data_IF_867856721595
#
_entry.id   IF_867856721595
#
_cell.length_a   1.000
_cell.length_b   1.000
_cell.length_c   1.000
_cell.angle_alpha   90.00
_cell.angle_beta   90.00
_cell.angle_gamma   90.00
#
_symmetry.space_group_name_H-M   'P 1'
#
loop_
_entity.id
_entity.type
_entity.pdbx_description
1 polymer ?
#
# COMPACT_ATOMS: atom_id res chain seq x y z
N UNK A 1 -6.52 59.71 -17.72
CA UNK A 1 -6.09 58.26 -16.45
C UNK A 1 -7.49 57.42 -17.06
N UNK A 2 -6.41 56.04 -17.71
CA UNK A 2 -6.71 54.92 -18.59
C UNK A 2 -5.85 54.08 -18.27
N UNK A 3 -5.90 52.98 -17.69
CA UNK A 3 -4.44 51.63 -16.84
C UNK A 3 -4.18 52.20 -16.08
N UNK A 4 -5.30 51.97 -14.71
CA UNK A 4 -4.72 51.12 -13.54
C UNK A 4 -5.58 50.02 -13.14
N UNK A 5 -6.52 49.38 -13.90
CA UNK A 5 -7.21 48.60 -13.74
C UNK A 5 -7.31 47.15 -13.88
N UNK A 6 -6.34 46.61 -15.17
CA UNK A 6 -5.92 45.29 -16.18
C UNK A 6 -4.73 44.83 -15.06
N UNK A 7 -4.04 45.36 -14.16
CA UNK A 7 -2.84 44.76 -13.58
C UNK A 7 -3.60 43.81 -12.06
N UNK A 8 -4.92 43.99 -11.46
CA UNK A 8 -5.15 43.25 -10.60
C UNK A 8 -5.86 42.10 -11.22
N UNK A 9 -6.31 42.05 -11.89
CA UNK A 9 -7.31 40.23 -12.95
C UNK A 9 -5.57 39.59 -13.03
N UNK A 10 -4.73 39.78 -13.58
CA UNK A 10 -3.47 38.88 -13.69
C UNK A 10 -2.60 38.15 -12.46
N UNK A 11 -3.28 38.92 -11.37
CA UNK A 11 -2.16 37.98 -9.87
C UNK A 11 -3.27 36.78 -9.68
N UNK A 12 -4.49 36.62 -10.19
CA UNK A 12 -5.04 35.43 -9.94
C UNK A 12 -4.88 34.35 -10.51
N UNK A 13 -4.10 34.18 -12.05
CA UNK A 13 -3.94 33.18 -12.49
C UNK A 13 -2.83 32.40 -12.39
N UNK A 14 -2.11 33.05 -11.24
CA UNK A 14 -0.98 31.89 -10.88
C UNK A 14 -0.91 30.97 -9.62
N UNK A 15 -2.34 30.51 -9.08
CA UNK A 15 -2.49 29.58 -8.40
C UNK A 15 -3.04 28.48 -9.07
N UNK A 16 -2.56 27.39 -9.31
CA UNK A 16 -1.41 26.90 -8.69
C UNK A 16 -1.23 25.30 -9.44
N UNK A 17 -0.59 24.90 -10.38
CA UNK A 17 -0.18 23.92 -10.38
C UNK A 17 0.63 22.42 -9.37
N UNK A 18 -0.13 23.20 -8.22
CA UNK A 18 0.24 21.99 -7.07
C UNK A 18 -0.29 20.68 -7.51
N UNK A 19 0.66 19.55 -7.28
CA UNK A 19 0.49 18.31 -6.79
C UNK A 19 -0.21 17.86 -6.13
N UNK A 20 -1.80 17.16 -6.58
CA UNK A 20 -2.53 16.88 -5.16
C UNK A 20 -1.59 16.11 -4.37
N UNK A 21 -1.95 16.68 -3.08
CA UNK A 21 -1.38 15.78 -1.78
C UNK A 21 -1.97 14.91 -1.04
N UNK A 22 -2.51 13.51 -1.00
CA UNK A 22 -3.29 12.57 -0.32
C UNK A 22 -3.39 12.72 0.76
N UNK A 23 -4.56 12.85 1.69
CA UNK A 23 -4.25 12.14 3.04
C UNK A 23 -4.94 11.35 3.16
N UNK A 24 -5.71 10.87 4.81
CA UNK A 24 -6.11 9.47 4.76
C UNK A 24 -7.39 9.39 4.63
N UNK A 25 -7.97 10.80 4.64
CA UNK A 25 -9.70 10.95 4.60
C UNK A 25 -9.53 11.02 3.10
N UNK A 26 -8.88 11.00 2.20
CA UNK A 26 -8.87 10.76 0.33
C UNK A 26 -9.24 9.34 0.19
N UNK A 27 -8.23 8.15 0.96
CA UNK A 27 -8.49 7.28 0.94
C UNK A 27 -9.83 6.59 0.77
N UNK A 28 -10.62 5.99 -0.13
CA UNK A 28 -11.92 4.99 0.12
C UNK A 28 -11.84 4.09 0.87
N UNK A 29 -10.96 2.87 1.31
CA UNK A 29 -10.51 1.77 1.83
C UNK A 29 -10.37 2.94 3.44
N UNK A 30 -10.24 3.48 3.50
CA UNK A 30 -9.68 4.28 5.18
C UNK A 30 -11.01 3.87 5.51
N UNK A 31 -10.97 3.22 7.06
CA UNK A 31 -12.06 3.62 7.87
C UNK A 31 -11.18 3.92 9.25
N UNK A 32 -11.71 4.61 9.81
CA UNK A 32 -11.26 5.28 11.24
C UNK A 32 -11.62 4.13 12.70
N UNK A 33 -12.42 3.57 12.54
CA UNK A 33 -12.73 2.34 13.49
C UNK A 33 -12.62 0.86 12.88
N UNK A 34 -11.30 0.82 11.71
CA UNK A 34 -11.27 -0.61 11.23
C UNK A 34 -11.40 -1.59 12.20
N UNK A 35 -12.36 -3.01 11.78
CA UNK A 35 -11.94 -3.86 12.75
C UNK A 35 -11.60 -4.93 11.70
N UNK A 36 -10.61 -5.39 11.62
CA UNK A 36 -9.96 -7.25 10.88
C UNK A 36 -11.51 -8.29 11.86
N UNK A 37 -11.78 -8.51 10.67
CA UNK A 37 -12.76 -10.08 10.50
C UNK A 37 -11.90 -10.66 11.63
N UNK A 38 -12.00 -11.24 12.46
CA UNK A 38 -11.18 -12.29 13.73
C UNK A 38 -10.94 -13.74 13.07
N UNK A 39 -11.99 -14.30 11.95
CA UNK A 39 -11.99 -15.13 11.08
C UNK A 39 -10.74 -14.95 9.75
N UNK A 40 -10.27 -13.88 9.92
CA UNK A 40 -9.47 -14.00 8.45
C UNK A 40 -8.05 -14.50 8.60
N UNK A 41 -7.62 -15.36 7.72
CA UNK A 41 -6.03 -15.67 7.71
C UNK A 41 -5.11 -14.59 7.65
N UNK A 42 -5.03 -13.40 7.48
CA UNK A 42 -4.55 -12.19 7.48
C UNK A 42 -3.94 -11.95 8.33
N UNK A 43 -2.08 -12.28 8.57
CA UNK A 43 -1.16 -12.09 10.13
C UNK A 43 -0.88 -10.69 9.86
N UNK A 44 -1.13 -10.22 11.22
CA UNK A 44 -0.17 -9.05 11.23
C UNK A 44 1.09 -8.82 12.35
N UNK A 45 0.84 -10.05 12.45
CA UNK A 45 2.70 -10.35 13.30
C UNK A 45 3.73 -10.32 12.16
N UNK A 46 4.20 -9.89 11.46
CA UNK A 46 5.26 -10.49 9.81
C UNK A 46 4.83 -9.61 9.16
N UNK A 47 5.59 -9.79 8.01
CA UNK A 47 5.30 -9.24 6.52
C UNK A 47 5.11 -10.84 5.65
N UNK A 48 4.84 -10.40 3.98
CA UNK A 48 4.83 -10.89 3.37
C UNK A 48 5.75 -10.76 2.18
N UNK A 49 6.81 -11.83 1.69
CA UNK A 49 7.55 -10.84 0.89
C UNK A 49 7.28 -11.74 -0.59
N UNK A 50 7.45 -11.23 -1.10
CA UNK A 50 7.15 -11.18 -2.75
C UNK A 50 8.60 -12.49 -3.36
N UNK A 51 7.62 -13.75 -3.67
CA UNK A 51 8.71 -14.97 -4.06
C UNK A 51 8.63 -15.26 -5.41
N UNK A 52 7.20 -14.77 -6.39
CA UNK A 52 6.93 -15.51 -7.58
C UNK A 52 5.71 -14.73 -8.34
N UNK A 53 6.29 -14.51 -9.09
CA UNK A 53 5.66 -13.92 -10.33
C UNK A 53 5.16 -14.88 -11.31
N UNK A 54 3.41 -15.19 -11.75
CA UNK A 54 3.22 -16.33 -12.57
C UNK A 54 2.08 -15.21 -13.42
N UNK A 55 2.26 -15.36 -14.42
CA UNK A 55 1.26 -15.70 -15.83
C UNK A 55 0.85 -16.49 -16.12
N UNK A 56 -0.31 -16.64 -17.37
CA UNK A 56 -0.91 -17.76 -17.65
C UNK A 56 0.55 -18.65 -18.97
N UNK A 57 1.26 -18.24 -19.21
CA UNK A 57 2.24 -18.39 -20.19
C UNK A 57 3.78 -18.85 -18.96
N UNK A 58 4.19 -18.52 -18.23
CA UNK A 58 5.06 -18.56 -17.77
C UNK A 58 4.91 -18.17 -16.30
N UNK A 59 5.70 -18.77 -15.28
CA UNK A 59 6.85 -18.24 -13.79
C UNK A 59 7.98 -17.55 -13.66
N UNK A 60 8.45 -16.42 -13.30
CA UNK A 60 9.48 -15.95 -12.62
C UNK A 60 9.81 -15.55 -11.40
N UNK A 61 10.71 -15.60 -10.81
CA UNK A 61 11.37 -14.75 -9.86
C UNK A 61 11.13 -13.73 -9.78
N UNK A 62 10.71 -12.29 -8.84
CA UNK A 62 10.74 -10.95 -8.76
C UNK A 62 12.18 -10.96 -8.84
N UNK A 63 12.65 -9.32 -9.83
CA UNK A 63 14.08 -8.71 -10.03
C UNK A 63 13.77 -7.91 -8.97
N UNK A 64 13.19 -7.75 -8.36
CA UNK A 64 12.94 -6.37 -6.76
C UNK A 64 12.46 -7.64 -5.96
N UNK A 65 13.53 -6.91 -4.57
CA UNK A 65 12.57 -7.46 -3.40
C UNK A 65 11.47 -6.70 -2.99
N UNK A 66 10.02 -7.11 -2.79
CA UNK A 66 9.22 -6.52 -2.22
C UNK A 66 8.59 -6.86 -0.84
N UNK A 67 7.99 -6.57 0.02
CA UNK A 67 7.08 -7.20 0.93
C UNK A 67 6.31 -6.14 1.65
N UNK A 68 5.48 -6.78 2.17
CA UNK A 68 4.07 -5.81 2.67
C UNK A 68 4.05 -6.09 3.89
N UNK A 69 3.34 -5.25 4.93
CA UNK A 69 3.84 -4.75 6.45
C UNK A 69 2.11 -4.60 6.46
N UNK A 70 1.58 -5.66 7.30
CA UNK A 70 -0.22 -5.54 7.44
C UNK A 70 -0.26 -4.72 8.29
N UNK A 71 -1.20 -3.80 8.87
CA UNK A 71 -1.62 -3.13 10.66
C UNK A 71 -2.91 -3.66 10.98
N UNK A 72 -2.85 -3.77 12.43
CA UNK A 72 -4.37 -3.99 12.75
C UNK A 72 -5.33 -3.28 12.49
N UNK A 73 -5.30 -1.95 12.29
CA UNK A 73 -5.69 -0.42 12.09
C UNK A 73 -6.21 -0.49 10.77
N UNK A 74 -6.16 -1.29 10.05
CA UNK A 74 -6.75 -0.85 8.25
C UNK A 74 -5.43 -0.59 7.76
N UNK A 75 -4.55 0.10 8.18
CA UNK A 75 -3.00 0.41 6.98
C UNK A 75 -2.10 -0.93 6.76
N UNK A 76 -1.48 -0.81 5.41
CA UNK A 76 -0.86 -1.40 4.88
C UNK A 76 0.51 -0.63 4.35
N UNK A 77 1.67 -1.28 4.02
CA UNK A 77 2.63 -0.58 3.84
C UNK A 77 3.47 -1.57 2.95
N UNK A 78 3.93 -1.12 2.00
CA UNK A 78 4.85 -2.16 0.82
C UNK A 78 6.26 -0.74 1.03
N UNK A 79 7.57 -2.28 0.88
CA UNK A 79 8.90 -1.52 0.72
C UNK A 79 9.22 -2.51 -0.53
N UNK A 80 9.83 -1.64 -1.42
CA UNK A 80 10.80 -2.49 -2.46
C UNK A 80 12.31 -2.14 -2.31
N UNK A 81 12.98 -3.05 -1.76
CA UNK A 81 14.36 -3.17 -1.83
C UNK A 81 15.05 -3.18 -2.78
N UNK A 82 15.14 -2.43 -3.76
CA UNK A 82 15.96 -2.06 -4.89
C UNK A 82 17.55 -2.51 -4.89
N UNK A 83 17.78 -2.32 -3.85
CA UNK A 83 19.64 -3.28 -3.47
C UNK A 83 19.64 -4.23 -2.76
N UNK A 84 18.15 -5.19 -2.72
CA UNK A 84 18.51 -6.72 -1.78
C UNK A 84 18.98 -6.43 -1.02
N UNK A 85 18.88 -5.57 0.06
CA UNK A 85 19.94 -5.31 1.78
C UNK A 85 19.35 -6.31 2.38
N UNK A 86 17.95 -6.26 2.21
CA UNK A 86 17.43 -7.03 3.74
C UNK A 86 16.80 -8.88 3.36
N UNK A 87 17.78 -9.41 4.28
CA UNK A 87 17.82 -10.46 4.11
C UNK A 87 17.14 -11.42 5.77
N UNK A 88 17.49 -10.83 6.69
CA UNK A 88 17.38 -11.19 8.43
C UNK A 88 16.26 -10.33 8.77
N UNK A 89 15.65 -11.27 9.37
CA UNK A 89 14.33 -10.79 10.58
C UNK A 89 14.43 -9.34 11.04
N UNK A 90 15.64 -9.61 11.48
CA UNK A 90 16.26 -8.02 12.10
C UNK A 90 16.45 -7.04 11.03
N UNK A 91 16.53 -6.83 9.87
CA UNK A 91 16.33 -5.91 8.92
C UNK A 91 15.40 -5.52 8.59
N UNK A 92 14.53 -6.48 8.41
CA UNK A 92 12.86 -6.51 8.27
C UNK A 92 12.37 -5.62 9.11
N UNK A 93 12.73 -5.70 10.56
CA UNK A 93 12.63 -5.15 11.38
C UNK A 93 12.85 -4.11 11.22
N UNK A 94 14.06 -3.48 11.21
CA UNK A 94 14.75 -1.80 10.91
C UNK A 94 14.25 -1.35 9.94
N UNK A 95 13.92 -2.09 8.98
CA UNK A 95 12.96 -1.43 7.85
C UNK A 95 11.82 -0.80 8.17
N UNK A 96 10.81 -1.62 9.21
CA UNK A 96 9.55 -1.17 9.18
C UNK A 96 9.62 -0.41 10.23
N UNK A 97 10.60 0.02 11.53
CA UNK A 97 11.07 1.32 12.39
C UNK A 97 11.50 2.68 11.24
N UNK A 98 12.41 2.47 10.15
CA UNK A 98 12.51 3.53 9.84
C UNK A 98 11.95 3.89 9.00
N UNK A 99 10.74 3.06 8.12
CA UNK A 99 9.53 3.83 7.43
C UNK A 99 8.59 4.71 8.24
N UNK A 100 8.10 3.96 9.49
CA UNK A 100 7.48 4.13 10.21
C UNK A 100 8.28 6.04 11.12
N UNK A 101 9.32 5.74 10.84
CA UNK A 101 9.70 6.98 11.74
C UNK A 101 10.53 8.33 10.49
N UNK A 102 9.80 7.83 9.30
CA UNK A 102 10.21 8.51 7.97
C UNK A 102 8.72 9.54 7.75
N UNK A 103 7.67 8.53 7.74
CA UNK A 103 6.06 8.82 7.64
C UNK A 103 5.59 9.81 8.99
N UNK A 104 6.37 9.68 10.21
CA UNK A 104 6.02 10.73 11.26
C UNK A 104 6.65 12.15 10.92
N UNK A 105 7.54 12.59 10.04
CA UNK A 105 8.26 13.80 9.92
C UNK A 105 7.53 14.65 9.08
N UNK A 106 6.98 15.81 9.05
CA UNK A 106 6.33 17.04 8.66
C UNK A 106 6.70 17.21 7.24
N UNK A 107 5.73 16.80 6.41
CA UNK A 107 6.60 17.15 4.73
C UNK A 107 6.85 15.67 4.09
N UNK A 108 6.48 14.85 4.79
CA UNK A 108 6.61 13.51 3.92
C UNK A 108 5.92 13.18 3.06
N UNK A 109 6.27 12.49 2.31
CA UNK A 109 4.63 12.34 1.13
C UNK A 109 4.51 10.44 0.84
N UNK A 110 3.39 9.91 1.78
CA UNK A 110 3.00 8.78 1.86
C UNK A 110 2.81 8.04 0.33
N UNK A 111 3.91 7.44 0.13
CA UNK A 111 3.65 6.45 -1.63
C UNK A 111 3.72 4.84 -1.19
N UNK A 112 3.79 4.78 -0.38
CA UNK A 112 4.02 3.46 -0.07
C UNK A 112 2.78 2.60 1.08
N UNK A 113 2.66 3.78 1.46
CA UNK A 113 0.68 3.99 2.74
C UNK A 113 -0.26 3.28 1.58
N UNK A 114 -0.95 2.30 2.27
CA UNK A 114 -2.18 2.13 1.74
C UNK A 114 -3.27 1.51 2.66
N UNK A 115 -4.69 1.29 2.44
CA UNK A 115 -5.17 0.64 3.34
C UNK A 115 -5.96 -0.62 2.27
N UNK A 116 -6.68 -1.17 3.28
CA UNK A 116 -6.59 -2.65 3.00
C UNK A 116 -8.80 -2.78 3.59
N UNK A 117 -9.28 -3.59 2.95
CA UNK A 117 -10.12 -4.22 2.97
C UNK A 117 -10.46 -5.64 2.60
N UNK A 118 -11.12 -6.86 3.27
CA UNK A 118 -11.35 -8.09 3.48
C UNK A 118 -13.01 -8.54 3.47
N UNK A 119 -12.86 -9.47 2.92
CA UNK A 119 -14.94 -10.16 3.07
C UNK A 119 -13.91 -11.37 2.62
N UNK A 120 -13.87 -12.37 3.92
CA UNK A 120 -13.94 -14.00 3.69
C UNK A 120 -12.01 -14.13 3.46
N UNK A 121 -11.71 -14.61 2.34
CA UNK A 121 -10.09 -14.88 2.26
C UNK A 121 -9.70 -13.84 0.86
N UNK A 122 -11.18 -12.50 0.23
CA UNK A 122 -10.59 -12.26 -0.67
C UNK A 122 -10.34 -10.65 0.12
N UNK A 123 -9.13 -9.45 -0.61
CA UNK A 123 -8.64 -8.73 0.50
C UNK A 123 -8.61 -7.88 -1.01
N UNK A 124 -8.57 -6.34 -0.78
CA UNK A 124 -7.80 -5.24 -1.51
C UNK A 124 -7.64 -4.15 -0.94
N UNK A 125 -6.35 -4.16 -1.59
CA UNK A 125 -5.88 -2.87 -0.76
C UNK A 125 -5.20 -1.55 -1.85
N UNK A 126 -5.60 -0.80 -1.20
CA UNK A 126 -5.38 0.77 -2.01
C UNK A 126 -4.49 1.46 -1.93
N UNK A 127 -3.25 1.74 -3.10
CA UNK A 127 -2.22 2.96 -2.68
C UNK A 127 -2.54 3.78 -3.80
N UNK A 128 -1.62 4.98 -3.43
CA UNK A 128 -1.58 5.74 -4.56
C UNK A 128 -0.13 5.17 -5.06
N UNK A 129 -0.12 5.62 -6.55
CA UNK A 129 0.88 5.44 -7.56
C UNK A 129 2.03 6.49 -7.37
N UNK A 130 2.70 6.70 -7.35
CA UNK A 130 3.39 8.44 -6.76
C UNK A 130 3.89 8.74 -8.35
N UNK A 131 4.10 7.68 -9.39
CA UNK A 131 4.85 8.24 -10.94
C UNK A 131 2.90 8.96 -11.67
N UNK A 132 1.94 8.25 -11.07
CA UNK A 132 0.86 8.60 -11.73
C UNK A 132 0.08 9.58 -10.86
N UNK A 133 -0.03 9.65 -9.73
CA UNK A 133 -0.74 10.39 -8.68
C UNK A 133 -2.10 10.32 -8.71
N UNK A 134 -2.49 8.67 -8.50
CA UNK A 134 -3.61 8.23 -8.77
C UNK A 134 -4.03 6.87 -7.64
N UNK A 135 -5.22 6.45 -7.33
CA UNK A 135 -5.62 4.96 -6.65
C UNK A 135 -5.03 4.26 -7.86
N UNK A 136 -4.36 3.12 -7.31
CA UNK A 136 -4.32 2.05 -7.68
C UNK A 136 -4.74 0.55 -6.48
N UNK A 137 -5.41 -0.31 -7.26
CA UNK A 137 -6.17 -1.20 -6.26
C UNK A 137 -5.33 -2.77 -6.67
N UNK A 138 -5.04 -3.36 -5.86
CA UNK A 138 -3.86 -4.50 -6.27
C UNK A 138 -5.62 -5.39 -4.46
N UNK A 139 -5.94 -6.68 -5.87
CA UNK A 139 -7.41 -7.35 -5.71
C UNK A 139 -6.07 -9.04 -5.13
N UNK A 140 -6.16 -9.52 -4.44
CA UNK A 140 -5.76 -10.87 -3.79
C UNK A 140 -6.62 -11.64 -2.95
N UNK A 141 -6.15 -12.52 -2.61
CA UNK A 141 -6.53 -13.65 -1.88
C UNK A 141 -5.75 -14.30 -0.33
N UNK A 142 -6.11 -14.02 0.30
CA UNK A 142 -5.42 -14.81 1.59
C UNK A 142 -5.75 -15.84 2.19
N UNK A 143 -4.63 -16.88 1.97
CA UNK A 143 -4.68 -18.01 2.29
C UNK A 143 -3.57 -18.13 3.48
N UNK A 144 -3.81 -19.29 4.40
CA UNK A 144 -3.00 -19.81 5.03
C UNK A 144 -1.60 -19.09 4.76
N UNK A 145 -0.87 -18.20 6.01
CA UNK A 145 0.43 -17.90 6.14
C UNK A 145 1.38 -17.65 4.69
N UNK A 146 0.50 -16.74 3.61
CA UNK A 146 0.76 -16.56 2.20
C UNK A 146 -0.55 -15.44 1.66
N UNK A 147 -0.22 -14.40 0.95
CA UNK A 147 -0.78 -13.65 0.52
C UNK A 147 -0.41 -13.47 -1.53
N UNK A 148 -2.04 -14.02 -1.90
CA UNK A 148 -2.01 -13.67 -3.50
C UNK A 148 -2.19 -12.80 -4.14
N UNK A 149 -1.60 -11.45 -4.77
CA UNK A 149 -2.30 -10.87 -5.68
C UNK A 149 -2.55 -11.20 -7.00
N UNK A 150 -4.04 -10.79 -6.97
CA UNK A 150 -3.94 -11.76 -8.61
C UNK A 150 -4.36 -10.59 -10.04
N UNK A 151 -4.35 -9.00 -9.28
CA UNK A 151 -4.72 -8.38 -10.04
C UNK A 151 -4.51 -6.75 -9.61
N UNK A 152 -3.91 -5.93 -10.40
CA UNK A 152 -3.66 -4.59 -10.34
C UNK A 152 -4.67 -3.80 -11.14
N UNK A 153 -4.96 -2.53 -10.82
CA UNK A 153 -6.26 -2.22 -11.66
C UNK A 153 -6.10 -0.95 -10.60
N UNK A 154 -6.49 0.72 -11.69
CA UNK A 154 -7.16 1.54 -11.16
C UNK A 154 -8.47 1.69 -11.37
N UNK A 155 -9.30 0.79 -12.14
CA UNK A 155 -10.53 0.57 -11.65
C UNK A 155 -11.33 -0.28 -10.45
N UNK A 156 -12.35 0.22 -9.92
CA UNK A 156 -13.12 -1.04 -8.86
C UNK A 156 -13.29 -0.56 -7.91
N UNK A 157 -12.67 0.65 -7.53
CA UNK A 157 -12.47 1.59 -6.30
C UNK A 157 -12.63 0.70 -4.78
N UNK A 158 -12.07 0.13 -4.57
CA UNK A 158 -11.96 -1.13 -3.78
C UNK A 158 -12.93 -1.97 -3.81
N UNK A 159 -14.04 -2.23 -4.30
CA UNK A 159 -15.26 -2.90 -4.36
C UNK A 159 -14.42 -4.56 -4.52
N UNK A 160 -14.74 -5.19 -3.75
CA UNK A 160 -14.56 -7.25 -3.66
C UNK A 160 -15.84 -7.69 -4.55
N UNK A 161 -15.47 -7.55 -6.17
CA UNK A 161 -16.51 -8.13 -7.02
C UNK A 161 -15.43 -9.26 -7.65
N UNK A 162 -16.58 -10.31 -8.07
CA UNK A 162 -15.80 -11.50 -8.73
C UNK A 162 -14.80 -11.37 -10.03
N UNK A 163 -14.99 -9.92 -11.00
CA UNK A 163 -13.93 -10.07 -12.51
C UNK A 163 -13.10 -9.15 -11.70
N UNK A 164 -12.74 -8.97 -10.47
CA UNK A 164 -11.23 -8.66 -9.96
C UNK A 164 -10.16 -9.76 -9.57
N UNK A 165 -11.25 -11.29 -9.66
CA UNK A 165 -10.30 -12.17 -8.99
C UNK A 165 -10.20 -13.03 -10.16
N UNK A 166 -9.34 -13.17 -10.79
CA UNK A 166 -8.82 -13.13 -12.74
C UNK A 166 -7.63 -14.46 -12.37
N UNK A 167 -7.75 -15.49 -13.11
CA UNK A 167 -6.43 -16.62 -12.60
C UNK A 167 -5.51 -16.57 -13.63
N UNK A 168 -5.37 -15.27 -14.82
CA UNK A 168 -4.07 -14.94 -15.19
C UNK A 168 -3.10 -14.13 -15.16
N UNK A 169 -3.25 -14.14 -13.62
CA UNK A 169 -1.72 -13.54 -13.17
C UNK A 169 -2.03 -13.53 -11.37
N UNK A 170 -1.10 -13.95 -10.92
CA UNK A 170 -0.47 -14.39 -9.43
C UNK A 170 1.02 -13.60 -8.93
N UNK A 171 0.99 -12.82 -8.32
CA UNK A 171 2.06 -12.92 -7.13
C UNK A 171 2.05 -13.40 -6.10
N UNK A 172 3.04 -13.95 -5.81
CA UNK A 172 2.64 -14.94 -4.85
C UNK A 172 3.85 -14.20 -3.56
N UNK A 173 3.27 -13.99 -2.22
CA UNK A 173 4.32 -13.26 -1.01
C UNK A 173 3.45 -14.43 -0.08
N UNK A 174 4.24 -15.30 0.41
CA UNK A 174 4.84 -15.85 1.72
C UNK A 174 5.14 -15.30 2.71
N UNK A 175 4.06 -15.79 4.04
CA UNK A 175 4.22 -14.96 5.21
C UNK A 175 5.15 -15.39 6.25
N UNK A 176 5.96 -14.45 6.13
CA UNK A 176 7.47 -14.50 7.49
C UNK A 176 7.00 -13.71 8.79
N UNK A 177 7.29 -14.55 10.24
CA UNK A 177 6.34 -14.04 10.95
C UNK A 177 7.79 -13.13 11.26
N UNK A 178 7.75 -12.01 12.36
CA UNK A 178 8.84 -11.12 12.60
C UNK A 178 8.47 -11.56 14.48
N UNK A 179 9.58 -11.45 15.33
CA UNK A 179 9.15 -11.46 16.78
C UNK A 179 8.45 -10.63 16.93
N UNK A 180 7.32 -10.32 17.61
CA UNK A 180 6.23 -10.17 17.90
C UNK A 180 6.51 -9.27 18.96
N UNK A 181 7.09 -9.19 19.81
CA UNK A 181 7.64 -8.21 20.82
C UNK A 181 8.32 -6.83 20.78
N UNK A 182 8.70 -7.11 19.33
CA UNK A 182 9.19 -5.79 18.36
C UNK A 182 8.30 -5.21 17.57
N UNK A 183 7.57 -5.76 17.58
CA UNK A 183 6.29 -5.22 16.11
C UNK A 183 4.95 -4.52 16.74
N UNK A 184 4.61 -5.56 17.72
CA UNK A 184 3.10 -5.63 18.36
C UNK A 184 2.98 -3.49 19.04
N UNK A 185 4.00 -2.82 19.19
CA UNK A 185 3.72 -1.40 19.32
C UNK A 185 4.19 -0.80 18.87
N UNK A 186 4.27 -1.04 16.99
CA UNK A 186 5.02 -0.26 16.10
C UNK A 186 3.27 0.21 15.21
N UNK A 187 2.97 1.45 15.60
CA UNK A 187 1.55 2.19 14.83
C UNK A 187 2.34 2.80 13.37
N UNK A 188 1.63 2.55 12.69
CA UNK A 188 2.25 3.23 11.45
C UNK A 188 2.08 4.63 11.51
N UNK A 189 2.97 5.15 10.49
CA UNK A 189 2.95 7.14 10.66
C UNK A 189 1.77 6.94 9.29
N UNK A 190 2.04 8.73 9.16
CA UNK A 190 0.85 9.27 8.05
C UNK A 190 1.52 10.98 7.84
#
# INVERSE_FOLDING_TARGET
MKNKFWIMLLSFAFFSCSKKMYVKEDYTLYEQDFKRNPISQLRTDGVYVLENIWTKDSGRKPEEHIFYKFYEEGQVNITVDVGHQIKTEQEYIESIKKHIASTNQPKFTTHFEGYYKMEANKIVIQRVSSPRNLFVYYYGIVEKDKLIIVKETIDGKGKIEDKYFTDYYKETYPFLPLDKSQIENLKPGW
#
